data_IF_739768087259
#
_entry.id   IF_739768087259
#
_cell.length_a   1.000
_cell.length_b   1.000
_cell.length_c   1.000
_cell.angle_alpha   90.00
_cell.angle_beta   90.00
_cell.angle_gamma   90.00
#
_symmetry.space_group_name_H-M   'P 1'
#
loop_
_entity.id
_entity.type
_entity.pdbx_description
1 polymer ?
#
# COMPACT_ATOMS: atom_id res chain seq x y z
N UNK A 1 34.77 28.69 15.73
CA UNK A 1 33.62 28.16 15.24
C UNK A 1 33.25 26.73 14.26
N UNK A 2 32.95 26.16 15.54
CA UNK A 2 32.82 23.98 15.31
C UNK A 2 32.26 23.81 13.85
N UNK A 3 32.00 23.35 12.92
CA UNK A 3 31.18 22.65 11.61
C UNK A 3 30.95 22.02 12.15
N UNK A 4 29.25 22.07 12.49
CA UNK A 4 28.19 20.59 12.80
C UNK A 4 28.53 19.60 12.33
N UNK A 5 28.60 18.72 12.96
CA UNK A 5 29.15 16.83 12.33
C UNK A 5 27.66 16.82 11.55
N UNK A 6 28.14 16.39 10.53
CA UNK A 6 27.36 15.99 9.28
C UNK A 6 26.88 14.85 9.92
N UNK A 7 25.34 14.35 10.51
CA UNK A 7 25.60 12.50 11.04
C UNK A 7 24.54 12.13 10.28
N UNK A 8 25.26 10.49 9.72
CA UNK A 8 24.62 9.72 8.76
C UNK A 8 23.17 9.87 8.72
N UNK A 9 22.03 9.98 9.67
CA UNK A 9 21.01 10.35 9.96
C UNK A 9 20.54 11.10 8.63
N UNK A 10 21.06 12.38 8.21
CA UNK A 10 20.56 13.32 7.35
C UNK A 10 20.50 12.86 5.74
N UNK A 11 21.24 11.54 5.40
CA UNK A 11 20.88 11.08 3.98
C UNK A 11 19.72 10.32 3.99
N UNK A 12 19.28 9.58 5.08
CA UNK A 12 18.36 8.72 5.41
C UNK A 12 17.20 9.61 5.31
N UNK A 13 16.82 10.35 6.23
CA UNK A 13 15.78 11.50 6.12
C UNK A 13 15.38 12.32 4.58
N UNK A 14 16.47 12.69 4.08
CA UNK A 14 16.68 13.04 2.82
C UNK A 14 15.75 12.49 1.86
N UNK A 15 16.41 10.75 1.61
CA UNK A 15 15.99 9.47 0.59
C UNK A 15 13.91 9.53 1.07
N UNK A 16 13.92 9.89 2.25
CA UNK A 16 12.16 9.36 2.66
C UNK A 16 11.63 10.55 2.45
N UNK A 17 11.81 11.76 2.69
CA UNK A 17 11.32 13.18 2.74
C UNK A 17 10.97 13.05 0.86
N UNK A 18 12.02 12.47 -0.03
CA UNK A 18 11.56 12.28 -1.25
C UNK A 18 10.89 11.68 -2.18
N UNK A 19 10.76 10.51 -0.96
CA UNK A 19 9.23 9.37 -1.07
C UNK A 19 8.59 9.45 -0.71
N UNK A 20 7.75 10.54 0.37
CA UNK A 20 7.26 10.67 0.45
C UNK A 20 6.10 11.98 -0.15
N UNK A 21 7.30 12.71 -0.85
CA UNK A 21 6.89 14.07 -1.72
C UNK A 21 6.42 13.74 -3.13
N UNK A 22 7.10 12.39 -3.14
CA UNK A 22 6.26 11.56 -4.35
C UNK A 22 5.40 11.11 -4.15
N UNK A 23 4.46 10.64 -2.89
CA UNK A 23 3.50 9.82 -2.72
C UNK A 23 2.25 10.94 -2.91
N UNK A 24 2.71 12.17 -2.39
CA UNK A 24 1.75 13.16 -2.54
C UNK A 24 1.44 13.63 -3.75
N UNK A 25 3.18 13.55 -4.75
CA UNK A 25 2.43 14.00 -6.14
C UNK A 25 1.84 12.72 -6.59
N UNK A 26 1.75 11.63 -6.59
CA UNK A 26 0.94 10.80 -7.31
C UNK A 26 -0.44 10.51 -6.69
N UNK A 27 -0.50 11.19 -5.64
CA UNK A 27 -1.77 11.28 -4.54
C UNK A 27 -2.78 11.76 -5.25
N UNK A 28 -1.96 13.58 -5.56
CA UNK A 28 -2.79 14.86 -6.33
C UNK A 28 -3.13 14.55 -7.40
N UNK A 29 -1.75 14.54 -8.03
CA UNK A 29 -1.55 14.86 -9.79
C UNK A 29 -1.23 13.91 -10.81
N UNK A 30 -1.24 12.46 -9.79
CA UNK A 30 -1.59 11.37 -10.96
C UNK A 30 0.06 10.85 -11.55
N UNK A 31 -0.08 9.64 -12.28
CA UNK A 31 0.97 9.09 -12.34
C UNK A 31 2.19 10.22 -14.06
N UNK A 32 1.17 10.85 -14.50
CA UNK A 32 1.89 11.85 -15.40
C UNK A 32 2.53 12.42 -14.85
N UNK A 33 2.24 13.60 -13.96
CA UNK A 33 2.52 14.27 -13.52
C UNK A 33 3.99 13.96 -12.52
N UNK A 34 4.48 13.15 -11.90
CA UNK A 34 5.46 12.66 -11.49
C UNK A 34 6.53 12.77 -12.13
N UNK A 35 7.34 14.16 -11.78
CA UNK A 35 8.82 14.65 -12.54
C UNK A 35 9.71 15.00 -11.53
N UNK A 36 10.93 14.71 -12.11
CA UNK A 36 12.13 15.28 -10.94
C UNK A 36 11.95 16.63 -10.55
N UNK A 37 11.25 17.69 -11.37
CA UNK A 37 11.18 18.58 -10.80
C UNK A 37 10.09 19.00 -9.99
N UNK A 38 8.75 18.35 -10.37
CA UNK A 38 7.83 18.27 -9.50
C UNK A 38 7.80 17.57 -8.02
N UNK A 39 8.08 16.95 -8.36
CA UNK A 39 9.15 15.70 -6.89
C UNK A 39 9.60 16.84 -6.13
N UNK A 40 10.57 17.07 -7.09
CA UNK A 40 12.15 17.95 -5.72
C UNK A 40 11.31 19.36 -5.51
N UNK A 41 10.11 20.12 -6.30
CA UNK A 41 9.50 21.04 -5.45
C UNK A 41 8.32 20.58 -4.35
N UNK A 42 8.31 19.92 -4.80
CA UNK A 42 7.50 19.53 -3.47
C UNK A 42 7.94 18.98 -2.38
N UNK A 43 9.15 18.49 -2.40
CA UNK A 43 10.34 17.80 -1.12
C UNK A 43 10.75 19.38 -0.98
N UNK A 44 11.02 20.58 -1.54
CA UNK A 44 11.20 22.10 -0.80
C UNK A 44 13.22 21.55 -0.90
N UNK A 45 13.25 21.02 -2.32
CA UNK A 45 14.61 20.45 -2.84
C UNK A 45 14.84 21.00 -4.12
N UNK A 46 16.48 20.81 -4.37
CA UNK A 46 16.69 20.84 -5.87
C UNK A 46 16.92 19.40 -6.67
N UNK A 47 16.54 19.93 -7.93
CA UNK A 47 15.63 18.50 -8.71
C UNK A 47 17.81 17.82 -8.98
N UNK A 48 18.73 18.19 -8.87
CA UNK A 48 19.78 17.73 -8.56
C UNK A 48 19.88 16.37 -7.18
N UNK A 49 19.07 16.52 -6.18
CA UNK A 49 19.00 15.43 -4.81
C UNK A 49 18.33 14.84 -5.67
N UNK A 50 17.39 14.52 -6.48
CA UNK A 50 16.55 12.87 -6.98
C UNK A 50 17.48 12.36 -7.65
N UNK A 51 17.94 12.63 -8.60
CA UNK A 51 19.86 12.29 -9.51
C UNK A 51 20.24 11.79 -8.34
N UNK A 52 20.79 12.62 -7.24
CA UNK A 52 21.96 12.11 -6.42
C UNK A 52 21.34 11.27 -5.40
N UNK A 53 20.14 11.04 -5.07
CA UNK A 53 19.69 10.03 -4.16
C UNK A 53 19.05 8.89 -4.80
N UNK A 54 18.79 8.41 -6.10
CA UNK A 54 17.90 8.02 -6.78
C UNK A 54 18.46 7.33 -7.67
N UNK A 55 18.72 8.38 -8.49
CA UNK A 55 19.89 8.12 -10.27
C UNK A 55 18.32 8.57 -11.09
N UNK A 56 16.86 9.04 -10.77
CA UNK A 56 16.75 9.21 -11.75
C UNK A 56 14.94 9.28 -11.01
N UNK A 57 13.48 9.21 -11.49
CA UNK A 57 12.01 9.41 -11.05
C UNK A 57 11.63 8.04 -11.34
N UNK A 58 11.78 7.61 -12.11
CA UNK A 58 11.69 5.88 -12.05
C UNK A 58 12.23 5.33 -10.93
N UNK A 59 13.42 5.34 -10.91
CA UNK A 59 14.04 4.64 -9.49
C UNK A 59 13.75 5.01 -8.27
N UNK A 60 13.40 6.21 -8.19
CA UNK A 60 12.49 7.31 -6.92
C UNK A 60 10.74 6.53 -7.22
N UNK A 61 10.46 6.32 -8.06
CA UNK A 61 9.00 5.60 -8.13
C UNK A 61 9.00 4.39 -7.17
N UNK A 62 9.58 3.54 -7.88
CA UNK A 62 10.10 1.98 -7.84
C UNK A 62 10.03 2.11 -5.58
N UNK A 63 10.78 3.27 -5.40
CA UNK A 63 11.25 2.95 -3.77
C UNK A 63 10.21 3.66 -3.36
N UNK A 64 9.23 4.77 -4.07
CA UNK A 64 7.92 5.00 -3.38
C UNK A 64 6.88 4.06 -3.14
N UNK A 65 6.87 2.83 -3.89
CA UNK A 65 6.03 1.94 -4.24
C UNK A 65 6.47 1.02 -3.13
N UNK A 66 7.63 0.19 -3.20
CA UNK A 66 7.81 -0.36 -2.05
C UNK A 66 7.88 0.49 -0.69
N UNK A 67 8.29 1.54 -0.42
CA UNK A 67 7.67 2.14 0.92
C UNK A 67 6.34 2.33 1.35
N UNK A 68 5.58 2.55 0.57
CA UNK A 68 4.15 2.25 0.21
C UNK A 68 3.44 1.09 0.75
N UNK A 69 4.17 -0.47 0.12
CA UNK A 69 3.51 -1.58 0.16
C UNK A 69 4.15 -1.90 1.90
N UNK A 70 4.95 -1.62 2.32
CA UNK A 70 5.49 -1.59 3.08
C UNK A 70 5.03 -1.40 4.52
N UNK A 71 4.67 -0.28 4.55
CA UNK A 71 3.79 0.46 5.66
C UNK A 71 2.13 -0.22 5.80
N UNK A 72 1.85 -0.36 4.29
CA UNK A 72 0.49 -1.27 4.52
C UNK A 72 0.47 -2.86 4.76
N UNK A 73 1.82 -3.49 4.49
CA UNK A 73 1.73 -4.45 4.99
C UNK A 73 2.52 -4.86 6.67
N UNK A 74 2.85 -3.72 6.86
CA UNK A 74 2.74 -3.28 8.72
C UNK A 74 1.89 -3.24 8.92
N UNK A 75 0.68 -2.57 9.15
CA UNK A 75 -0.19 -2.23 9.57
C UNK A 75 -1.21 -3.08 9.47
N UNK A 76 -0.97 -4.44 8.37
CA UNK A 76 -2.17 -5.12 8.33
C UNK A 76 -1.30 -6.39 9.60
N UNK A 77 -0.36 -6.44 9.60
CA UNK A 77 0.83 -7.24 10.62
C UNK A 77 -0.04 -7.26 12.10
N UNK A 78 0.46 -5.38 12.42
CA UNK A 78 0.02 -5.28 13.53
C UNK A 78 -1.53 -5.50 14.04
N UNK A 79 -2.38 -5.33 12.69
CA UNK A 79 -3.96 -5.56 13.36
C UNK A 79 -4.28 -6.89 13.78
N UNK A 80 -3.64 -8.06 12.87
CA UNK A 80 -3.70 -9.94 12.77
C UNK A 80 -2.89 -9.58 14.52
N UNK A 81 -1.70 -9.12 15.20
CA UNK A 81 -1.05 -9.03 15.58
C UNK A 81 -1.96 -8.86 17.26
N UNK A 82 -3.04 -7.69 17.09
CA UNK A 82 -3.89 -7.07 18.48
C UNK A 82 -4.93 -7.83 18.09
N UNK A 83 -5.05 -8.97 16.68
CA UNK A 83 -6.51 -9.83 17.11
C UNK A 83 -6.53 -11.07 18.20
N UNK A 84 -5.48 -11.05 18.58
CA UNK A 84 -5.09 -12.14 20.15
C UNK A 84 -5.20 -13.53 19.13
N UNK A 85 -5.52 -14.64 19.21
CA UNK A 85 -5.53 -16.03 18.85
C UNK A 85 -6.26 -16.72 17.95
N UNK A 86 -7.69 -15.96 18.08
CA UNK A 86 -8.67 -16.87 17.36
C UNK A 86 -8.20 -16.34 15.89
N UNK A 87 -8.65 -17.52 14.91
CA UNK A 87 -7.88 -17.79 13.89
C UNK A 87 -9.38 -16.68 13.03
N UNK A 88 -10.71 -16.64 13.03
CA UNK A 88 -11.22 -16.17 12.83
C UNK A 88 -11.54 -14.50 12.75
N UNK A 89 -10.98 -14.23 13.95
CA UNK A 89 -10.36 -12.48 14.57
C UNK A 89 -9.57 -12.11 14.01
N UNK A 90 -8.70 -12.93 13.54
CA UNK A 90 -7.39 -12.55 12.85
C UNK A 90 -7.59 -12.27 11.39
N UNK A 91 -8.13 -13.27 10.61
CA UNK A 91 -8.53 -13.22 8.94
C UNK A 91 -9.52 -11.63 9.43
N UNK A 92 -10.16 -11.83 10.02
CA UNK A 92 -11.13 -10.21 9.91
C UNK A 92 -10.55 -8.75 9.96
N UNK A 93 -9.59 -9.23 11.24
CA UNK A 93 -8.58 -8.29 11.23
C UNK A 93 -7.78 -7.78 10.26
N UNK A 94 -7.16 -8.78 9.61
CA UNK A 94 -6.55 -8.55 8.24
C UNK A 94 -7.10 -7.58 7.54
N UNK A 95 -8.08 -8.77 6.61
CA UNK A 95 -9.20 -7.58 6.08
C UNK A 95 -9.47 -6.24 6.66
N UNK A 96 -9.94 -5.90 7.38
CA UNK A 96 -10.75 -5.08 8.17
C UNK A 96 -9.87 -3.92 8.40
N UNK A 97 -8.96 -4.38 8.24
CA UNK A 97 -7.36 -2.94 8.58
C UNK A 97 -7.39 -2.54 7.59
N UNK A 98 -7.32 -3.14 6.19
CA UNK A 98 -7.29 -2.28 4.92
C UNK A 98 -8.62 -1.31 4.90
N UNK A 99 -9.63 -0.88 5.47
CA UNK A 99 -10.72 -0.13 5.86
C UNK A 99 -10.34 0.71 7.36
N UNK A 100 -9.12 0.64 7.33
CA UNK A 100 -8.82 1.51 8.46
C UNK A 100 -7.86 2.51 8.59
N UNK A 101 -7.41 3.60 9.53
CA UNK A 101 -6.23 4.20 9.19
C UNK A 101 -4.76 3.27 9.89
N UNK A 102 -3.68 3.20 9.22
CA UNK A 102 -3.72 4.08 8.57
C UNK A 102 -3.85 4.01 6.93
N UNK A 103 -4.26 2.68 6.70
CA UNK A 103 -4.67 2.05 5.52
C UNK A 103 -5.93 3.04 4.53
N UNK A 104 -7.11 2.98 5.36
CA UNK A 104 -7.89 3.74 4.74
C UNK A 104 -8.03 5.25 4.37
N UNK A 105 -6.76 5.92 4.20
CA UNK A 105 -6.47 7.20 3.90
C UNK A 105 -6.70 7.44 2.35
N UNK A 106 -7.49 8.99 2.34
CA UNK A 106 -7.70 9.20 0.84
C UNK A 106 -6.23 9.42 -0.20
N UNK A 107 -5.42 10.30 0.21
CA UNK A 107 -3.76 10.01 -0.19
C UNK A 107 -3.33 8.69 -0.93
N UNK A 108 -3.38 7.99 0.36
CA UNK A 108 -2.83 6.85 0.40
C UNK A 108 -3.75 5.48 -1.04
N UNK A 109 -5.09 5.76 -0.99
CA UNK A 109 -6.18 5.32 -1.94
C UNK A 109 -5.84 5.81 -3.52
N UNK A 110 -5.28 7.41 -3.44
CA UNK A 110 -5.29 7.67 -4.65
C UNK A 110 -3.47 7.59 -4.91
N UNK A 111 -2.87 7.30 -4.16
CA UNK A 111 -1.34 6.62 -4.76
C UNK A 111 -1.84 5.26 -5.52
N UNK A 112 -2.08 4.83 -4.58
CA UNK A 112 -2.49 3.24 -5.20
C UNK A 112 -2.96 3.61 -6.69
N UNK A 113 -4.26 3.76 -7.10
CA UNK A 113 -4.69 3.99 -8.50
C UNK A 113 -3.56 4.66 -9.26
N UNK A 114 -2.86 5.98 -8.96
CA UNK A 114 -1.66 6.06 -9.45
C UNK A 114 -0.55 5.19 -9.88
N UNK A 115 -0.03 3.94 -9.51
CA UNK A 115 0.45 3.00 -9.04
C UNK A 115 -0.14 1.64 -9.85
N UNK A 116 -1.18 1.42 -9.87
CA UNK A 116 -2.06 0.79 -11.30
C UNK A 116 -1.84 1.30 -12.35
N UNK A 117 -1.88 2.94 -12.28
CA UNK A 117 -1.80 2.88 -13.89
C UNK A 117 -0.14 2.89 -14.64
N UNK A 118 0.97 3.03 -13.24
CA UNK A 118 2.41 2.57 -14.34
C UNK A 118 2.70 0.83 -14.37
N UNK A 119 2.15 0.44 -13.63
CA UNK A 119 2.15 -1.32 -13.91
C UNK A 119 2.16 -1.77 -15.02
N UNK A 120 1.22 -0.90 -15.83
CA UNK A 120 0.90 -1.80 -17.19
C UNK A 120 2.34 -0.69 -18.30
N UNK A 121 2.77 0.45 -17.69
CA UNK A 121 3.35 0.52 -18.47
C UNK A 121 5.32 0.49 -18.40
N UNK A 122 5.40 0.30 -16.31
CA UNK A 122 7.08 -0.10 -16.00
C UNK A 122 6.70 -1.64 -15.59
N UNK A 123 7.80 -2.29 -16.15
CA UNK A 123 7.85 -3.76 -15.37
C UNK A 123 8.72 -3.44 -14.39
N UNK A 124 9.51 -2.40 -14.08
CA UNK A 124 9.77 -2.60 -12.84
C UNK A 124 8.43 -2.25 -11.61
N UNK A 125 7.87 -1.80 -11.45
CA UNK A 125 7.01 -1.55 -11.08
C UNK A 125 5.43 -2.78 -11.48
N UNK A 126 5.58 -3.39 -12.11
CA UNK A 126 4.87 -4.63 -12.14
C UNK A 126 5.68 -5.77 -11.76
N UNK A 127 7.00 -6.09 -11.65
CA UNK A 127 7.44 -6.94 -10.91
C UNK A 127 7.49 -6.72 -8.95
N UNK A 128 7.75 -5.16 -8.56
CA UNK A 128 7.23 -5.04 -7.10
C UNK A 128 5.95 -5.55 -7.07
N UNK A 129 4.73 -5.48 -7.73
CA UNK A 129 3.31 -5.69 -7.47
C UNK A 129 3.48 -6.75 -7.37
N UNK A 130 3.79 -7.72 -8.30
CA UNK A 130 3.85 -9.46 -8.38
C UNK A 130 4.10 -9.71 -7.15
N UNK A 131 5.17 -9.33 -6.53
CA UNK A 131 5.85 -9.72 -5.23
C UNK A 131 4.92 -9.04 -3.88
N UNK A 132 4.81 -8.24 -3.94
CA UNK A 132 3.73 -7.57 -2.66
C UNK A 132 2.24 -8.14 -2.79
N UNK A 133 2.02 -8.49 -3.82
CA UNK A 133 0.30 -8.96 -3.73
C UNK A 133 0.74 -10.51 -3.67
N UNK A 134 1.58 -11.16 -4.24
CA UNK A 134 2.00 -12.37 -3.62
C UNK A 134 2.30 -12.91 -2.21
N UNK A 135 2.65 -11.90 -1.74
CA UNK A 135 3.05 -11.88 -0.39
C UNK A 135 1.79 -11.76 1.02
N UNK A 136 0.78 -10.19 0.25
CA UNK A 136 -0.41 -10.04 0.75
C UNK A 136 -1.16 -11.30 0.80
N UNK A 137 -1.34 -12.17 -0.61
CA UNK A 137 -2.24 -13.49 -1.02
C UNK A 137 -1.85 -14.65 0.04
N UNK A 138 -0.26 -14.96 0.43
CA UNK A 138 0.75 -15.59 0.96
C UNK A 138 -0.15 -15.23 2.47
N UNK A 139 -0.03 -14.32 3.31
CA UNK A 139 -0.84 -13.75 4.46
C UNK A 139 -2.26 -14.57 4.71
N UNK A 140 -3.10 -14.14 3.40
CA UNK A 140 -4.42 -14.40 3.65
C UNK A 140 -4.48 -16.06 3.31
N UNK A 141 -3.75 -16.63 2.48
CA UNK A 141 -3.53 -18.36 2.46
C UNK A 141 -3.49 -19.01 3.60
N UNK A 142 -2.44 -18.40 4.88
CA UNK A 142 -1.94 -18.70 6.29
C UNK A 142 -2.86 -18.57 6.71
N UNK A 143 -4.20 -17.89 7.11
CA UNK A 143 -4.88 -17.12 7.88
C UNK A 143 -6.19 -18.07 7.50
N UNK A 144 -6.66 -18.25 6.46
CA UNK A 144 -7.48 -19.20 5.64
C UNK A 144 -6.67 -20.58 6.21
N UNK A 145 -5.90 -20.84 6.09
CA UNK A 145 -5.73 -22.47 6.62
C UNK A 145 -5.88 -22.61 8.27
N UNK A 146 -5.62 -21.33 9.04
CA UNK A 146 -5.86 -21.39 10.27
C UNK A 146 -7.37 -21.40 10.64
N UNK A 147 -8.08 -21.14 9.88
CA UNK A 147 -9.94 -21.15 10.14
C UNK A 147 -10.22 -22.42 9.21
N UNK A 148 -9.25 -23.27 8.98
CA UNK A 148 -9.61 -24.79 8.81
C UNK A 148 -10.10 -25.09 7.35
N UNK A 149 -10.21 -23.60 6.30
CA UNK A 149 -10.23 -23.57 4.74
C UNK A 149 -9.77 -25.12 3.96
N UNK A 150 -10.50 -25.57 3.28
CA UNK A 150 -9.72 -26.98 2.50
C UNK A 150 -8.83 -26.32 1.71
N UNK A 151 -7.59 -26.93 1.65
CA UNK A 151 -6.43 -26.43 0.28
C UNK A 151 -6.28 -25.70 -0.21
N UNK A 152 -7.66 -26.78 -1.19
CA UNK A 152 -7.95 -26.68 -3.11
C UNK A 152 -8.93 -25.33 -2.96
N UNK A 153 -9.21 -24.63 -1.90
CA UNK A 153 -9.79 -23.46 -1.81
C UNK A 153 -9.46 -22.47 -1.57
N UNK A 154 -8.29 -22.46 -0.69
CA UNK A 154 -7.53 -21.24 -0.30
C UNK A 154 -6.80 -20.35 -1.06
N UNK A 155 -6.27 -20.51 -1.99
CA UNK A 155 -5.99 -20.02 -2.79
C UNK A 155 -7.12 -18.69 -3.85
N UNK A 156 -8.21 -20.22 -4.28
CA UNK A 156 -9.24 -19.09 -4.91
C UNK A 156 -9.46 -18.14 -3.97
N UNK A 157 -10.06 -17.90 -2.45
CA UNK A 157 -10.35 -17.31 -1.15
C UNK A 157 -9.28 -16.68 -1.33
N UNK A 158 -8.20 -16.36 -1.21
CA UNK A 158 -6.96 -15.57 -1.65
C UNK A 158 -7.22 -14.37 -2.63
N UNK A 159 -7.49 -14.98 -3.42
CA UNK A 159 -7.97 -14.08 -4.77
C UNK A 159 -8.95 -13.32 -5.02
N UNK A 160 -10.09 -14.02 -4.31
CA UNK A 160 -11.17 -13.26 -4.25
C UNK A 160 -11.49 -12.21 -3.07
N UNK A 161 -10.57 -12.58 -1.95
CA UNK A 161 -10.68 -11.30 -1.28
C UNK A 161 -9.91 -10.01 -1.72
N UNK A 162 -9.16 -10.71 -2.30
CA UNK A 162 -7.88 -9.43 -2.49
C UNK A 162 -8.46 -8.72 -3.61
N UNK A 163 -9.22 -9.51 -4.66
CA UNK A 163 -9.62 -8.64 -5.81
C UNK A 163 -11.41 -7.68 -4.56
N UNK A 164 -11.97 -8.12 -3.93
CA UNK A 164 -12.74 -7.32 -2.95
C UNK A 164 -12.31 -5.85 -2.71
N UNK A 165 -10.81 -6.33 -1.93
CA UNK A 165 -10.63 -5.27 -1.45
C UNK A 165 -10.52 -4.31 -2.35
N UNK A 166 -9.41 -4.44 -3.31
CA UNK A 166 -8.88 -3.48 -3.76
C UNK A 166 -10.21 -2.63 -4.57
N UNK A 167 -11.42 -3.57 -5.30
CA UNK A 167 -12.73 -2.78 -6.08
C UNK A 167 -13.19 -1.87 -4.38
N UNK A 168 -13.04 -2.46 -3.41
CA UNK A 168 -13.96 -1.52 -2.33
C UNK A 168 -12.94 -0.23 -2.60
N UNK A 169 -11.76 -0.65 -2.39
CA UNK A 169 -10.63 0.83 -2.48
C UNK A 169 -11.07 1.55 -3.32
N UNK A 170 -10.93 1.44 -4.45
CA UNK A 170 -11.51 1.66 -6.11
C UNK A 170 -12.76 2.79 -5.76
N UNK A 171 -13.69 1.99 -5.27
CA UNK A 171 -15.39 3.14 -4.94
C UNK A 171 -14.64 3.60 -4.04
N UNK A 172 -14.29 3.46 -2.70
CA UNK A 172 -14.19 4.57 -2.16
C UNK A 172 -13.08 6.20 -2.22
N UNK A 173 -12.54 5.39 -3.25
CA UNK A 173 -11.89 6.58 -3.89
C UNK A 173 -12.63 7.79 -4.86
N UNK A 174 -12.69 6.82 -5.79
CA UNK A 174 -13.96 7.20 -7.08
C UNK A 174 -15.20 7.86 -6.43
N UNK A 175 -16.29 6.93 -5.47
CA UNK A 175 -17.68 7.39 -5.30
C UNK A 175 -17.82 7.18 -3.74
N UNK A 176 -16.89 8.58 -3.17
CA UNK A 176 -16.70 8.79 -1.65
C UNK A 176 -17.79 8.94 -1.14
N UNK A 177 -18.88 9.78 -2.11
CA UNK A 177 -20.25 9.78 -1.32
C UNK A 177 -21.42 8.78 -1.61
N UNK A 178 -21.04 7.71 -2.11
CA UNK A 178 -21.85 6.32 -2.06
C UNK A 178 -21.46 5.41 -1.00
N UNK A 179 -20.35 5.14 -0.75
CA UNK A 179 -19.31 4.24 0.16
C UNK A 179 -18.24 4.90 0.99
N UNK A 180 -19.07 4.49 2.02
CA UNK A 180 -17.86 4.92 3.44
C UNK A 180 -17.26 3.71 3.51
N UNK A 181 -15.48 4.01 4.51
CA UNK A 181 -14.83 2.74 5.10
C UNK A 181 -15.93 1.73 6.10
N UNK A 182 -16.60 2.23 6.59
CA UNK A 182 -17.47 1.63 7.76
C UNK A 182 -18.40 0.45 6.81
N UNK A 183 -18.89 0.71 5.66
CA UNK A 183 -19.53 0.37 4.63
C UNK A 183 -19.05 -0.83 4.18
N UNK A 184 -17.80 -0.41 3.43
CA UNK A 184 -16.71 -1.78 2.76
C UNK A 184 -16.18 -2.13 3.75
N UNK A 185 -15.93 -2.23 4.60
CA UNK A 185 -15.42 -3.08 5.95
C UNK A 185 -16.73 -4.31 6.03
N UNK A 186 -17.96 -3.55 6.46
CA UNK A 186 -19.11 -4.81 6.98
C UNK A 186 -18.95 -5.55 5.67
N UNK A 187 -18.87 -5.09 4.42
CA UNK A 187 -19.52 -5.85 2.72
C UNK A 187 -18.23 -7.07 2.88
N UNK A 188 -16.67 -6.53 3.34
CA UNK A 188 -15.81 -7.83 3.36
C UNK A 188 -15.83 -8.59 4.25
N UNK A 189 -16.41 -8.18 5.54
CA UNK A 189 -16.74 -9.18 6.67
C UNK A 189 -17.72 -10.54 6.10
N UNK A 190 -18.83 -9.81 6.16
CA UNK A 190 -19.54 -10.26 5.29
C UNK A 190 -19.26 -11.47 4.46
N UNK A 191 -18.73 -11.11 3.21
CA UNK A 191 -17.96 -12.30 2.55
C UNK A 191 -17.12 -13.22 2.90
N UNK A 192 -16.12 -12.73 3.98
CA UNK A 192 -15.72 -14.07 4.90
C UNK A 192 -16.50 -14.41 5.56
N UNK A 193 -17.42 -14.17 6.07
CA UNK A 193 -17.67 -14.99 6.80
C UNK A 193 -19.04 -16.33 6.24
N UNK A 194 -19.50 -15.40 4.80
CA UNK A 194 -19.85 -16.68 3.87
C UNK A 194 -18.83 -17.35 3.32
N UNK A 195 -17.14 -17.14 3.23
CA UNK A 195 -16.88 -18.32 3.11
C UNK A 195 -16.35 -19.09 3.82
N UNK A 196 -16.36 -18.94 4.98
CA UNK A 196 -15.94 -19.96 6.45
C UNK A 196 -17.27 -20.64 6.35
N UNK A 197 -18.50 -20.63 6.03
CA UNK A 197 -19.63 -21.71 6.51
C UNK A 197 -19.56 -23.00 5.83
#
# INVERSE_FOLDING_TARGET
MSKPAFTRAEPDARRLSLIEATARVLARDGASSASVRAIALEAGVSPGLVAHHFGGVDALIVATYRHVGDRVSAALDAAVAAAGNDPRARLSAYVAASFAPPIADRALLATWIAFWGLIIAQPAIAALHDAQYASYRGGLETLLAACELAPAARRHAAIAITALVDGLWLELCLSPRVLDAETARGIAEAQIAALLR
#
